data_IF_872405999300
#
_entry.id   IF_872405999300
#
_cell.length_a   1.000
_cell.length_b   1.000
_cell.length_c   1.000
_cell.angle_alpha   90.00
_cell.angle_beta   90.00
_cell.angle_gamma   90.00
#
_symmetry.space_group_name_H-M   'P 1'
#
loop_
_entity.id
_entity.type
_entity.pdbx_description
1 polymer ?
#
# COMPACT_ATOMS: atom_id res chain seq x y z
N UNK A 1 -16.35 4.55 -5.71
CA UNK A 1 -16.19 5.85 -5.08
C UNK A 1 -15.61 6.52 -3.86
N UNK A 2 -15.89 5.76 -3.00
CA UNK A 2 -15.27 6.41 -1.39
C UNK A 2 -13.76 6.19 -1.46
N UNK A 3 -12.95 5.97 -2.23
CA UNK A 3 -11.04 5.75 -2.24
C UNK A 3 -11.56 7.38 -2.97
N UNK A 4 -11.84 7.76 -3.78
CA UNK A 4 -12.03 9.01 -4.32
C UNK A 4 -11.47 9.92 -3.63
N UNK A 5 -12.69 9.87 -2.88
CA UNK A 5 -13.45 10.84 -2.03
C UNK A 5 -12.56 11.26 -0.90
N UNK A 6 -12.15 10.05 -0.35
CA UNK A 6 -11.33 9.79 1.04
C UNK A 6 -9.84 10.43 0.21
N UNK A 7 -9.50 10.38 -0.83
CA UNK A 7 -8.00 10.65 -1.20
C UNK A 7 -8.13 12.28 -1.42
N UNK A 8 -9.78 12.91 -1.72
CA UNK A 8 -9.40 14.50 -1.60
C UNK A 8 -9.78 15.06 -0.66
N UNK A 9 -10.77 14.46 0.60
CA UNK A 9 -11.10 14.98 1.66
C UNK A 9 -9.60 14.50 2.51
N UNK A 10 -8.89 13.66 2.42
CA UNK A 10 -7.49 13.80 3.44
C UNK A 10 -6.46 14.82 2.82
N UNK A 11 -6.88 15.75 1.97
CA UNK A 11 -5.80 16.66 1.87
C UNK A 11 -4.14 16.04 1.58
N UNK A 12 -4.34 15.40 1.34
CA UNK A 12 -2.15 14.46 0.48
C UNK A 12 -2.24 14.19 -0.75
N UNK A 13 -1.19 14.44 -0.71
CA UNK A 13 -0.77 14.05 -2.53
C UNK A 13 -0.84 12.75 -2.85
N UNK A 14 -1.07 12.65 -3.97
CA UNK A 14 -1.43 10.33 -3.91
C UNK A 14 -0.90 10.81 -5.43
N UNK A 15 -0.46 9.15 -5.38
CA UNK A 15 -0.51 8.46 -7.51
C UNK A 15 -1.26 7.38 -6.63
N UNK A 16 -3.09 7.31 -7.82
CA UNK A 16 -3.67 6.25 -8.32
C UNK A 16 -3.50 5.14 -8.87
N UNK A 17 -3.02 4.07 -8.91
CA UNK A 17 -3.35 3.07 -10.10
C UNK A 17 -4.00 2.53 -10.46
N UNK A 18 -4.90 2.59 -11.47
CA UNK A 18 -6.23 2.05 -11.89
C UNK A 18 -6.00 1.32 -13.07
N UNK A 19 -6.73 -0.33 -12.76
CA UNK A 19 -6.95 -0.92 -13.84
C UNK A 19 -8.06 -1.04 -14.62
N UNK A 20 -8.10 -0.74 -15.81
CA UNK A 20 -8.83 -0.37 -16.84
C UNK A 20 -10.52 -0.59 -16.04
N UNK A 21 -11.41 0.61 -15.99
CA UNK A 21 -12.89 0.55 -15.73
C UNK A 21 -13.04 0.28 -17.08
N UNK A 22 -14.14 -1.33 -16.74
CA UNK A 22 -14.70 -2.21 -17.94
C UNK A 22 -16.77 -0.96 -17.93
N UNK A 23 -16.78 -0.72 -16.71
CA UNK A 23 -18.02 0.50 -16.98
C UNK A 23 -17.93 1.89 -17.04
N UNK A 24 -18.59 2.46 -18.33
CA UNK A 24 -18.67 3.81 -18.99
C UNK A 24 -19.05 4.77 -17.35
N UNK A 25 -19.71 4.46 -16.61
CA UNK A 25 -20.78 5.15 -15.27
C UNK A 25 -19.43 5.80 -14.50
N UNK A 26 -18.60 4.73 -14.10
CA UNK A 26 -17.45 4.65 -13.75
C UNK A 26 -15.96 5.67 -14.29
N UNK A 27 -16.51 5.30 -15.40
CA UNK A 27 -15.08 6.09 -16.11
C UNK A 27 -15.37 7.79 -16.28
N UNK A 28 -16.70 8.17 -16.49
CA UNK A 28 -17.02 9.33 -16.45
C UNK A 28 -16.97 10.44 -15.17
N UNK A 29 -17.36 9.49 -14.14
CA UNK A 29 -16.51 10.13 -12.71
C UNK A 29 -15.28 9.90 -12.12
N UNK A 30 -14.41 9.06 -12.76
CA UNK A 30 -12.73 9.15 -12.76
C UNK A 30 -12.67 10.03 -13.89
N UNK A 31 -12.84 10.40 -14.97
CA UNK A 31 -12.47 11.50 -15.79
C UNK A 31 -12.77 12.98 -15.08
N UNK A 32 -13.89 13.39 -14.22
CA UNK A 32 -14.13 14.59 -13.82
C UNK A 32 -12.98 14.56 -12.48
N UNK A 33 -13.30 13.52 -11.49
CA UNK A 33 -12.11 13.29 -10.54
C UNK A 33 -10.98 13.93 -10.98
N UNK A 34 -9.74 13.48 -12.02
CA UNK A 34 -8.50 13.50 -12.32
C UNK A 34 -8.49 14.80 -12.85
N UNK A 35 -9.72 15.24 -13.72
CA UNK A 35 -9.37 17.14 -14.17
C UNK A 35 -9.37 17.91 -12.54
N UNK A 36 -10.48 17.26 -12.04
CA UNK A 36 -9.81 18.02 -10.14
C UNK A 36 -8.70 18.19 -10.00
N UNK A 37 -8.45 16.89 -9.56
CA UNK A 37 -7.27 16.85 -9.32
C UNK A 37 -5.96 16.92 -9.71
N UNK A 38 -5.92 16.71 -10.80
CA UNK A 38 -5.03 17.83 -11.95
C UNK A 38 -5.16 19.09 -11.88
N UNK A 39 -5.79 19.56 -11.61
CA UNK A 39 -5.91 21.40 -11.66
C UNK A 39 -5.27 22.14 -10.27
N UNK A 40 -5.95 20.88 -9.36
CA UNK A 40 -5.23 21.28 -7.62
C UNK A 40 -4.01 21.16 -7.79
N UNK A 41 -3.32 20.18 -8.92
CA UNK A 41 -2.09 19.37 -8.41
C UNK A 41 -1.71 18.70 -7.26
N UNK A 42 -2.73 17.73 -7.07
CA UNK A 42 -2.87 17.14 -5.87
C UNK A 42 -2.77 15.25 -5.83
N UNK A 43 -3.23 15.39 -7.01
CA UNK A 43 -3.57 13.66 -7.51
C UNK A 43 -2.48 13.55 -8.84
N UNK A 44 -2.48 12.39 -8.99
CA UNK A 44 -1.72 11.57 -10.47
C UNK A 44 -2.66 10.50 -10.21
N UNK A 45 -3.60 10.17 -11.43
CA UNK A 45 -4.10 8.59 -11.74
C UNK A 45 -3.34 8.66 -12.68
N UNK A 46 -3.00 7.40 -12.36
CA UNK A 46 -2.01 5.93 -13.49
C UNK A 46 -3.18 4.92 -14.39
N UNK A 47 -3.63 5.00 -15.66
CA UNK A 47 -3.94 3.71 -16.57
C UNK A 47 -3.37 2.89 -16.43
N UNK A 48 -3.91 1.61 -15.94
CA UNK A 48 -2.86 0.64 -16.66
C UNK A 48 -2.04 -0.18 -15.34
N UNK A 49 -0.89 0.05 -15.85
CA UNK A 49 0.37 -0.03 -15.02
C UNK A 49 1.23 1.00 -14.69
N UNK A 50 1.97 0.61 -13.91
CA UNK A 50 2.78 1.90 -13.20
C UNK A 50 3.70 1.04 -12.46
N UNK A 51 5.33 1.40 -12.49
CA UNK A 51 6.85 1.13 -12.07
C UNK A 51 6.53 1.39 -10.59
N UNK A 52 5.64 0.01 -10.03
CA UNK A 52 5.77 0.26 -8.38
C UNK A 52 7.09 0.14 -7.66
N UNK A 53 8.22 -0.13 -8.13
CA UNK A 53 9.24 -0.40 -7.60
C UNK A 53 10.12 1.05 -7.56
N UNK A 54 10.11 1.95 -8.78
CA UNK A 54 10.85 2.82 -8.67
C UNK A 54 9.69 4.16 -7.55
N UNK A 55 8.12 4.02 -8.11
CA UNK A 55 7.72 4.59 -7.27
C UNK A 55 7.65 4.67 -5.84
N UNK A 56 8.14 3.23 -4.78
CA UNK A 56 8.03 3.00 -3.55
C UNK A 56 9.54 3.64 -2.95
N UNK A 57 10.39 3.67 -4.15
CA UNK A 57 11.85 4.13 -3.75
C UNK A 57 12.11 5.28 -4.20
N UNK A 58 10.78 6.17 -4.14
CA UNK A 58 11.25 7.69 -3.96
C UNK A 58 10.81 8.35 -3.29
N UNK A 59 11.87 9.26 -2.24
CA UNK A 59 11.56 10.21 -1.21
C UNK A 59 10.63 10.65 -1.11
N UNK A 60 9.19 10.96 -2.04
CA UNK A 60 8.33 11.52 -1.69
C UNK A 60 6.76 10.82 -1.56
N UNK A 61 7.26 9.17 -1.19
CA UNK A 61 6.40 8.63 -0.81
C UNK A 61 6.13 8.13 0.01
N UNK A 62 5.50 8.83 1.04
CA UNK A 62 5.20 8.45 2.37
C UNK A 62 4.20 7.10 2.92
N UNK A 63 3.31 6.65 2.10
CA UNK A 63 2.56 5.72 2.65
C UNK A 63 2.56 4.64 1.43
N UNK A 64 1.98 3.59 1.29
CA UNK A 64 1.39 2.82 0.20
C UNK A 64 -0.10 1.57 0.57
N UNK A 65 -0.66 1.98 0.27
CA UNK A 65 -2.39 1.32 0.08
C UNK A 65 -2.18 -0.11 -1.03
N UNK A 66 -2.16 -1.03 -0.23
CA UNK A 66 -1.80 -2.09 -1.35
C UNK A 66 -2.66 -3.33 -0.62
N UNK A 67 -3.73 -4.26 -1.44
CA UNK A 67 -4.12 -5.45 -1.28
C UNK A 67 -2.93 -6.29 -0.17
N UNK A 68 -1.99 -5.93 -0.08
CA UNK A 68 -1.00 -7.57 1.04
C UNK A 68 -0.60 -8.57 0.23
N UNK A 69 -0.70 -8.49 -1.40
CA UNK A 69 0.36 -9.74 -1.56
C UNK A 69 1.60 -9.93 -1.50
N UNK A 70 2.22 -10.26 -1.97
CA UNK A 70 3.35 -10.75 -0.52
C UNK A 70 4.22 -10.23 -1.25
N UNK A 71 4.42 -9.99 -2.75
CA UNK A 71 5.55 -9.00 -3.39
C UNK A 71 5.51 -7.61 -3.23
N UNK A 72 4.13 -7.39 -2.99
CA UNK A 72 3.88 -5.77 -2.88
C UNK A 72 4.56 -5.14 -1.42
N UNK A 73 3.98 -6.56 -0.34
CA UNK A 73 4.87 -6.56 1.01
C UNK A 73 6.69 -5.92 1.24
N UNK A 74 6.72 -7.14 0.41
CA UNK A 74 8.29 -7.43 0.11
C UNK A 74 8.52 -5.62 -0.78
N UNK A 75 8.35 -5.41 -1.70
CA UNK A 75 8.19 -4.20 -2.00
C UNK A 75 8.63 -3.02 -1.21
N UNK A 76 7.71 -2.84 -0.03
CA UNK A 76 7.22 -2.13 0.75
C UNK A 76 8.03 -2.01 1.92
N UNK A 77 8.79 -2.84 2.30
CA UNK A 77 9.61 -3.67 3.12
C UNK A 77 11.04 -3.28 3.20
N UNK A 78 11.33 -3.28 1.51
CA UNK A 78 12.38 -3.14 0.88
C UNK A 78 12.39 -1.42 0.24
N UNK A 79 11.58 -1.02 0.26
CA UNK A 79 11.52 0.49 0.42
C UNK A 79 11.88 1.12 1.86
N UNK A 80 11.36 0.77 2.81
CA UNK A 80 10.93 1.25 4.00
C UNK A 80 9.48 2.24 4.13
N UNK A 81 8.99 1.54 3.29
CA UNK A 81 7.59 2.37 3.05
C UNK A 81 6.47 1.74 3.70
N UNK A 82 5.51 2.71 5.09
CA UNK A 82 4.49 1.77 5.73
C UNK A 82 3.14 2.16 4.66
N UNK A 83 2.25 1.01 5.39
CA UNK A 83 1.36 0.23 4.26
C UNK A 83 -0.18 0.94 4.77
N UNK A 84 -0.97 1.26 4.15
CA UNK A 84 -2.40 0.93 4.32
C UNK A 84 -2.76 -0.39 3.61
N UNK A 85 -3.54 -1.25 4.73
CA UNK A 85 -3.78 -2.84 4.53
C UNK A 85 -5.10 -3.05 3.72
N UNK A 86 -5.50 -3.40 2.53
CA UNK A 86 -6.60 -3.89 1.96
C UNK A 86 -6.93 -5.20 1.43
N UNK A 87 -6.71 -6.21 2.21
CA UNK A 87 -6.75 -7.42 1.64
C UNK A 87 -8.23 -7.91 0.61
N UNK A 88 -7.60 -8.56 -0.68
CA UNK A 88 -9.23 -9.31 -1.61
C UNK A 88 -8.76 -10.40 -1.46
N UNK A 89 -7.99 -10.99 -1.26
CA UNK A 89 -8.04 -12.67 -1.88
C UNK A 89 -7.32 -13.34 -1.41
N UNK A 90 -7.50 -14.77 -1.42
CA UNK A 90 -5.54 -15.76 -0.81
C UNK A 90 -5.72 -15.43 0.21
N UNK A 91 -3.78 -15.36 0.46
CA UNK A 91 -3.58 -15.21 1.74
C UNK A 91 -2.98 -13.67 2.29
N UNK A 92 -3.86 -12.75 1.87
CA UNK A 92 -3.68 -11.35 1.76
C UNK A 92 -4.35 -10.84 3.01
N UNK A 93 -5.19 -11.95 3.65
CA UNK A 93 -5.65 -11.57 5.05
C UNK A 93 -4.60 -12.24 6.34
N UNK A 94 -4.20 -12.83 5.94
CA UNK A 94 -2.70 -13.12 6.96
C UNK A 94 -1.43 -12.36 6.98
N UNK A 95 -1.58 -12.20 5.32
CA UNK A 95 -0.33 -10.78 5.54
C UNK A 95 -0.55 -9.67 6.03
N UNK A 96 -1.80 -9.10 5.81
CA UNK A 96 -2.21 -8.18 6.35
C UNK A 96 -2.12 -8.15 8.04
N UNK A 97 -2.17 -9.50 8.74
CA UNK A 97 -1.73 -9.85 10.00
C UNK A 97 -0.70 -9.41 10.06
N UNK A 98 0.69 -9.89 10.10
CA UNK A 98 1.80 -9.90 10.08
C UNK A 98 2.13 -8.52 9.73
N UNK A 99 1.62 -7.60 8.48
CA UNK A 99 1.88 -6.40 8.39
C UNK A 99 1.40 -5.57 9.70
N UNK A 100 0.53 -5.56 9.95
CA UNK A 100 -0.52 -4.86 11.29
C UNK A 100 -0.20 -4.94 12.61
N UNK A 101 -0.33 -6.29 13.00
CA UNK A 101 -0.22 -6.74 13.94
C UNK A 101 0.87 -6.83 15.01
N UNK A 102 2.08 -7.51 14.08
CA UNK A 102 3.23 -8.11 14.20
C UNK A 102 4.57 -7.36 13.96
N UNK A 103 4.49 -7.03 12.26
CA UNK A 103 5.55 -5.85 12.01
C UNK A 103 5.12 -4.50 12.71
N UNK A 104 3.76 -4.17 12.81
CA UNK A 104 3.35 -2.66 12.80
C UNK A 104 4.29 -1.99 12.11
N UNK A 105 4.11 -2.12 10.94
CA UNK A 105 4.55 -0.96 9.85
C UNK A 105 3.41 -0.37 8.89
N UNK A 106 2.27 -0.97 9.16
CA UNK A 106 0.71 -0.43 8.31
C UNK A 106 -0.61 -0.46 9.11
N UNK A 107 -1.17 -0.15 8.94
CA UNK A 107 -2.67 0.24 9.33
C UNK A 107 -3.54 -0.57 8.62
N UNK A 108 -4.77 -1.06 8.62
CA UNK A 108 -5.71 -1.39 8.04
C UNK A 108 -7.25 -0.85 7.44
N UNK A 109 -7.72 -0.74 6.52
CA UNK A 109 -9.08 0.15 6.44
C UNK A 109 -10.30 -0.65 6.70
N UNK A 110 -10.05 -2.07 7.27
CA UNK A 110 -11.39 -3.01 7.99
C UNK A 110 -11.78 -3.68 6.50
N UNK A 111 -10.95 -4.33 5.93
CA UNK A 111 -11.77 -5.55 4.95
C UNK A 111 -11.74 -6.74 5.78
N UNK A 112 -12.80 -7.33 5.71
CA UNK A 112 -13.45 -8.94 6.21
C UNK A 112 -13.50 -9.97 5.27
N UNK A 113 -14.04 -9.86 4.28
CA UNK A 113 -14.11 -10.37 3.29
C UNK A 113 -13.44 -10.33 2.13
N UNK A 114 -13.34 -11.38 1.53
CA UNK A 114 -12.74 -11.54 0.01
C UNK A 114 -12.91 -12.23 -0.82
N UNK A 115 -12.21 -12.82 -1.85
CA UNK A 115 -11.93 -14.03 -3.00
C UNK A 115 -13.47 -14.16 -3.09
N UNK A 116 -14.21 -15.46 -3.59
CA UNK A 116 -15.32 -15.60 -4.06
C UNK A 116 -16.43 -14.97 -3.28
N UNK A 117 -16.70 -14.72 -1.81
CA UNK A 117 -17.21 -13.73 -1.26
C UNK A 117 -17.19 -12.16 -1.18
N UNK A 118 -16.12 -11.77 -1.72
CA UNK A 118 -15.78 -10.15 -1.52
C UNK A 118 -17.23 -9.64 -1.87
N UNK A 119 -18.69 -10.32 -2.70
CA UNK A 119 -19.47 -9.12 -2.58
C UNK A 119 -20.52 -9.47 -1.54
N UNK A 120 -19.96 -9.96 -0.22
CA UNK A 120 -20.35 -10.00 1.09
C UNK A 120 -19.35 -8.66 1.82
N UNK A 121 -18.31 -8.40 1.26
CA UNK A 121 -17.94 -7.19 2.47
C UNK A 121 -18.56 -6.19 2.18
N UNK A 122 -18.81 -5.37 3.59
CA UNK A 122 -19.02 -4.37 3.81
C UNK A 122 -18.64 -3.09 3.52
N UNK A 123 -19.17 -2.33 2.67
CA UNK A 123 -18.68 -1.33 2.05
C UNK A 123 -17.95 -0.15 3.01
N UNK A 124 -16.73 0.36 2.98
CA UNK A 124 -15.62 0.63 3.58
C UNK A 124 -15.41 2.01 3.53
N UNK A 125 -16.34 2.83 4.19
CA UNK A 125 -16.61 4.25 3.97
C UNK A 125 -15.30 5.35 3.68
N UNK A 126 -15.80 6.47 3.12
CA UNK A 126 -14.43 7.35 2.59
C UNK A 126 -14.12 7.70 4.13
N UNK A 127 -14.71 7.94 5.08
CA UNK A 127 -13.88 8.84 6.27
C UNK A 127 -13.57 7.83 6.98
N UNK A 128 -13.52 6.20 6.76
CA UNK A 128 -12.43 5.14 7.58
C UNK A 128 -10.81 4.87 6.66
N UNK A 129 -10.94 5.32 5.55
CA UNK A 129 -10.07 5.52 4.37
C UNK A 129 -9.38 6.53 4.93
N UNK A 130 -9.82 7.69 4.65
CA UNK A 130 -9.12 8.99 5.07
C UNK A 130 -8.46 8.82 6.47
N UNK A 131 -9.22 8.42 7.60
CA UNK A 131 -8.70 8.29 8.53
C UNK A 131 -7.66 7.27 9.11
N UNK A 132 -7.46 5.86 8.19
CA UNK A 132 -6.13 5.57 7.97
C UNK A 132 -4.90 5.71 7.03
N UNK A 133 -5.11 6.66 5.99
CA UNK A 133 -4.50 7.73 5.57
C UNK A 133 -3.80 8.72 6.47
N UNK A 134 -4.30 9.48 6.89
CA UNK A 134 -4.22 10.16 8.06
C UNK A 134 -3.38 10.06 9.11
N UNK A 135 -3.40 8.67 9.57
CA UNK A 135 -2.90 7.80 10.49
C UNK A 135 -1.24 7.43 10.28
N UNK A 136 -1.31 6.72 9.20
CA UNK A 136 -0.11 6.21 8.07
C UNK A 136 0.81 7.42 8.19
N UNK A 137 0.13 8.41 6.82
CA UNK A 137 1.19 9.36 6.00
C UNK A 137 1.23 10.93 7.09
N UNK A 138 0.41 10.86 7.95
CA UNK A 138 -0.03 12.44 8.77
C UNK A 138 1.27 12.43 9.38
N UNK A 139 1.57 14.09 9.95
CA UNK A 139 2.32 14.02 11.19
C UNK A 139 2.37 13.21 12.76
N UNK A 140 1.54 12.66 12.33
CA UNK A 140 1.27 11.73 14.10
C UNK A 140 2.16 10.87 14.57
N UNK A 141 2.16 10.59 15.45
CA UNK A 141 2.77 10.09 16.48
C UNK A 141 2.70 8.75 16.11
N UNK A 142 1.90 8.39 15.58
CA UNK A 142 1.54 6.35 15.45
C UNK A 142 2.10 6.43 13.93
N UNK A 143 2.23 7.27 12.68
CA UNK A 143 2.74 7.01 11.16
C UNK A 143 4.38 7.48 11.70
N UNK A 144 4.93 8.29 12.57
CA UNK A 144 5.90 8.53 12.81
C UNK A 144 7.02 7.04 13.24
N UNK A 145 5.97 6.42 14.13
CA UNK A 145 6.65 5.08 14.94
C UNK A 145 6.40 4.10 13.44
N UNK A 146 5.71 3.89 12.63
CA UNK A 146 5.20 3.21 11.55
C UNK A 146 6.52 3.20 10.43
N UNK A 147 6.79 4.60 10.23
CA UNK A 147 8.29 4.96 9.30
C UNK A 147 9.28 4.24 9.96
N UNK A 148 9.68 4.68 11.46
CA UNK A 148 10.63 4.34 12.05
C UNK A 148 10.80 2.73 11.91
N UNK A 149 9.77 1.67 11.87
CA UNK A 149 10.00 0.54 12.20
C UNK A 149 10.02 -0.09 10.60
N UNK A 150 9.36 0.25 9.73
CA UNK A 150 9.68 0.14 8.37
C UNK A 150 10.98 0.71 7.67
N UNK A 151 11.84 1.51 8.26
CA UNK A 151 13.33 1.90 8.09
C UNK A 151 14.33 0.87 8.61
N UNK A 152 13.75 0.40 9.42
CA UNK A 152 14.50 -0.84 10.08
C UNK A 152 14.40 -1.90 9.79
N UNK A 153 13.19 -2.24 9.08
CA UNK A 153 13.14 -3.66 8.63
C UNK A 153 13.53 -3.24 6.53
N UNK A 154 14.33 -2.36 6.37
CA UNK A 154 14.45 -1.81 5.35
C UNK A 154 15.95 -2.24 5.01
N UNK A 155 16.43 -2.22 6.17
CA UNK A 155 17.79 -2.57 6.60
C UNK A 155 17.98 -3.80 6.98
N UNK A 156 17.20 -4.32 7.52
CA UNK A 156 17.08 -5.58 7.81
C UNK A 156 17.02 -6.19 6.53
N UNK A 157 16.35 -5.99 5.61
CA UNK A 157 16.00 -7.07 4.21
C UNK A 157 17.16 -6.85 3.14
N UNK A 158 17.80 -6.00 3.64
CA UNK A 158 19.37 -5.49 2.96
C UNK A 158 20.27 -6.41 3.17
N UNK A 159 20.70 -6.12 4.54
CA UNK A 159 21.57 -7.22 5.00
C UNK A 159 21.14 -8.64 4.83
N UNK A 160 19.94 -9.05 4.93
CA UNK A 160 19.72 -10.47 4.84
C UNK A 160 20.15 -10.98 3.30
N UNK A 161 20.28 -10.55 2.15
CA UNK A 161 20.78 -10.76 0.55
C UNK A 161 21.61 -10.48 0.29
N UNK A 162 22.87 -9.74 0.81
CA UNK A 162 24.32 -9.01 0.56
C UNK A 162 25.17 -9.94 1.04
N UNK A 163 26.32 -10.45 0.22
CA UNK A 163 27.25 -11.15 0.94
C UNK A 163 27.63 -10.88 2.30
N UNK A 164 27.17 -12.63 3.26
CA UNK A 164 27.28 -13.70 4.12
C UNK A 164 26.29 -12.54 4.76
N UNK A 165 25.11 -12.62 4.34
CA UNK A 165 23.95 -11.86 5.12
C UNK A 165 23.02 -14.08 5.58
N UNK A 166 22.00 -13.65 5.94
CA UNK A 166 21.11 -14.91 6.03
C UNK A 166 20.52 -15.56 4.74
N UNK A 167 19.70 -14.92 3.94
CA UNK A 167 19.65 -15.35 2.92
C UNK A 167 20.69 -15.59 2.16
N UNK A 168 21.51 -14.94 1.71
CA UNK A 168 22.37 -15.38 0.97
C UNK A 168 23.11 -16.43 0.96
N UNK A 169 23.29 -16.82 2.80
CA UNK A 169 23.90 -18.01 3.14
C UNK A 169 23.13 -19.22 3.17
N UNK A 170 21.98 -18.82 3.19
CA UNK A 170 20.53 -20.27 3.03
C UNK A 170 20.98 -20.57 1.86
N UNK A 171 20.87 -19.57 0.95
CA UNK A 171 20.82 -19.71 -0.70
C UNK A 171 22.05 -20.72 -0.95
N UNK A 172 23.04 -20.23 -0.48
CA UNK A 172 24.17 -20.85 -0.92
C UNK A 172 24.51 -22.44 -0.26
N UNK A 173 23.93 -22.67 0.60
CA UNK A 173 24.08 -24.11 1.63
C UNK A 173 23.16 -24.81 0.58
N UNK A 174 21.82 -24.56 0.37
CA UNK A 174 20.60 -25.22 -0.94
C UNK A 174 21.70 -25.58 -2.19
N UNK A 175 22.60 -24.72 -2.43
CA UNK A 175 22.96 -25.15 -3.98
C UNK A 175 24.28 -26.56 -3.24
N UNK A 176 24.87 -26.16 -2.56
CA UNK A 176 25.71 -27.28 -1.86
C UNK A 176 25.78 -28.39 -1.24
N UNK A 177 23.85 -28.56 -1.00
CA UNK A 177 22.93 -29.94 -0.70
C UNK A 177 22.84 -30.62 -2.02
#
# INVERSE_FOLDING_TARGET
MKIAIALEESDRDFIWVIKSPNETCFAHLLDEFETRMRKERKGLIIRGWAPQVVILDHLAVGGFLTQCGWNSILEAITAGVPMITWPMIADQFLNEKLVVDILQVGATVGAKVGGPYFENQPLIEAETIKSVIERVVGEGMEGEAMRKRAEVLKEKAKAAVQEGGSSYSDLKSLIED
#
